data_IF_464867404368
#
_entry.id   IF_464867404368
#
_cell.length_a   1.000
_cell.length_b   1.000
_cell.length_c   1.000
_cell.angle_alpha   90.00
_cell.angle_beta   90.00
_cell.angle_gamma   90.00
#
_symmetry.space_group_name_H-M   'P 1'
#
loop_
_entity.id
_entity.type
_entity.pdbx_description
1 polymer ?
#
# COMPACT_ATOMS: atom_id res chain seq x y z
N UNK A 1 2.24 6.20 -32.18
CA UNK A 1 2.46 5.17 -32.00
C UNK A 1 3.75 5.49 -30.35
N UNK A 2 3.60 4.55 -29.52
CA UNK A 2 3.92 4.89 -28.13
C UNK A 2 4.98 3.30 -28.55
N UNK A 3 5.83 3.68 -27.89
CA UNK A 3 7.25 2.93 -27.59
C UNK A 3 7.61 2.36 -26.15
N UNK A 4 7.67 0.87 -26.08
CA UNK A 4 7.61 0.76 -24.18
C UNK A 4 8.79 -0.11 -24.77
N UNK A 5 9.68 0.04 -24.10
CA UNK A 5 11.43 -0.18 -23.48
C UNK A 5 11.40 -1.08 -22.17
N UNK A 6 11.39 -2.44 -22.37
CA UNK A 6 11.63 -3.24 -21.14
C UNK A 6 13.48 -3.76 -21.09
N UNK A 7 13.73 -3.75 -19.30
CA UNK A 7 14.77 -4.24 -19.22
C UNK A 7 14.56 -5.45 -18.46
N UNK A 8 15.34 -6.75 -19.16
CA UNK A 8 15.24 -7.75 -18.34
C UNK A 8 15.91 -7.25 -16.85
N UNK A 9 15.24 -7.73 -15.80
CA UNK A 9 15.27 -7.86 -14.45
C UNK A 9 15.76 -9.41 -14.08
N UNK A 10 16.90 -9.37 -13.29
CA UNK A 10 17.24 -10.63 -12.26
C UNK A 10 17.49 -10.13 -11.04
N UNK A 11 17.50 -9.04 -10.25
CA UNK A 11 17.40 -8.66 -8.49
C UNK A 11 16.85 -7.54 -8.41
N UNK A 12 16.42 -7.05 -7.19
CA UNK A 12 15.80 -6.31 -7.10
C UNK A 12 14.28 -5.82 -7.39
N UNK A 13 13.82 -7.18 -7.60
CA UNK A 13 12.63 -6.74 -8.10
C UNK A 13 11.55 -7.53 -7.70
N UNK A 14 10.56 -6.40 -7.37
CA UNK A 14 8.99 -7.42 -6.53
C UNK A 14 8.40 -7.90 -7.90
N UNK A 15 8.05 -9.04 -7.86
CA UNK A 15 6.48 -9.89 -7.97
C UNK A 15 5.26 -9.73 -7.48
N UNK A 16 4.65 -9.22 -7.63
CA UNK A 16 3.39 -8.57 -7.25
C UNK A 16 2.03 -8.79 -8.43
N UNK A 17 0.74 -9.11 -7.88
CA UNK A 17 -0.33 -9.45 -8.73
C UNK A 17 -0.63 -8.08 -9.24
N UNK A 18 -1.53 -8.25 -10.85
CA UNK A 18 -1.72 -7.10 -11.53
C UNK A 18 -3.05 -6.73 -11.01
N UNK A 19 -3.71 -7.34 -9.98
CA UNK A 19 -4.79 -7.34 -9.61
C UNK A 19 -5.02 -5.46 -9.27
N UNK A 20 -4.32 -4.84 -8.52
CA UNK A 20 -4.83 -3.57 -8.22
C UNK A 20 -4.15 -2.68 -9.50
N UNK A 21 -3.27 -3.30 -10.15
CA UNK A 21 -3.21 -2.35 -10.87
C UNK A 21 -4.59 -2.19 -12.31
N UNK A 22 -5.26 -3.15 -12.32
CA UNK A 22 -6.38 -3.35 -12.97
C UNK A 22 -7.58 -2.99 -12.36
N UNK A 23 -7.60 -2.40 -11.68
CA UNK A 23 -8.71 -1.78 -10.47
C UNK A 23 -8.73 -0.62 -11.24
N UNK A 24 -9.84 -0.12 -11.83
CA UNK A 24 -10.02 1.14 -12.18
C UNK A 24 -10.58 2.56 -11.41
N UNK A 25 -11.31 1.47 -10.42
CA UNK A 25 -11.77 2.28 -8.86
C UNK A 25 -10.21 3.09 -7.95
N UNK A 26 -9.33 3.04 -8.38
CA UNK A 26 -8.18 3.01 -7.50
C UNK A 26 -7.57 4.57 -8.23
N UNK A 27 -6.97 5.10 -7.59
CA UNK A 27 -5.85 6.28 -7.99
C UNK A 27 -4.73 5.77 -8.88
N UNK A 28 -3.87 6.53 -9.50
CA UNK A 28 -2.65 6.22 -9.28
C UNK A 28 -1.67 6.19 -8.48
N UNK A 29 -2.00 7.07 -7.44
CA UNK A 29 -1.76 7.11 -6.02
C UNK A 29 -1.42 6.08 -5.61
N UNK A 30 -3.05 5.61 -5.08
CA UNK A 30 -3.25 4.07 -4.38
C UNK A 30 -2.55 3.37 -4.79
N UNK A 31 -2.29 3.15 -5.99
CA UNK A 31 -1.84 1.79 -6.83
C UNK A 31 0.11 1.85 -6.33
N UNK A 32 0.36 3.06 -6.83
CA UNK A 32 1.81 3.33 -6.67
C UNK A 32 2.01 2.65 -4.74
N UNK A 33 0.92 3.59 -3.85
CA UNK A 33 1.25 3.28 -2.47
C UNK A 33 1.54 1.88 -2.01
N UNK A 34 0.51 1.12 -2.96
CA UNK A 34 0.57 -0.62 -2.41
C UNK A 34 1.32 -1.14 -2.95
N UNK A 35 2.02 -0.84 -4.36
CA UNK A 35 2.90 -1.55 -4.95
C UNK A 35 4.18 -1.39 -4.05
N UNK A 36 4.27 0.11 -3.50
CA UNK A 36 5.73 0.23 -2.44
C UNK A 36 5.60 -0.37 -0.97
N UNK A 37 4.08 -0.50 -0.69
CA UNK A 37 3.46 -1.24 0.60
C UNK A 37 4.14 -2.93 0.62
N UNK A 38 3.91 -3.16 -0.33
CA UNK A 38 4.23 -4.77 -1.07
C UNK A 38 5.63 -4.98 -1.21
N UNK A 39 5.98 -4.03 -1.98
CA UNK A 39 7.86 -3.78 -2.32
C UNK A 39 8.49 -3.69 -0.96
N UNK A 40 7.82 -3.95 0.26
CA UNK A 40 8.92 -3.64 1.81
C UNK A 40 8.97 -4.76 2.41
N UNK A 41 9.88 -5.25 3.47
CA UNK A 41 10.43 -5.88 4.23
C UNK A 41 9.21 -6.74 4.88
N UNK A 42 9.29 -7.54 5.60
CA UNK A 42 7.82 -7.91 6.31
C UNK A 42 7.83 -7.76 8.00
N UNK A 43 9.42 -7.08 7.95
CA UNK A 43 9.21 -6.41 9.63
C UNK A 43 9.49 -5.05 9.09
N UNK A 44 8.80 -4.36 8.40
CA UNK A 44 8.92 -2.55 8.48
C UNK A 44 7.67 -2.33 8.92
N UNK A 45 8.04 -0.99 9.94
CA UNK A 45 7.22 -0.48 10.67
C UNK A 45 6.32 0.95 9.71
N UNK A 46 5.23 0.35 9.32
CA UNK A 46 4.43 1.04 8.32
C UNK A 46 3.61 2.45 9.41
N UNK A 47 4.47 2.88 9.79
CA UNK A 47 4.42 4.55 10.49
C UNK A 47 4.11 5.41 9.20
N UNK A 48 3.40 6.57 9.47
CA UNK A 48 2.82 7.36 7.68
C UNK A 48 3.81 8.05 7.93
N UNK A 49 4.68 8.57 8.54
CA UNK A 49 5.76 9.35 8.65
C UNK A 49 7.05 8.89 7.60
N UNK A 50 6.67 7.41 7.86
CA UNK A 50 8.01 6.59 7.12
C UNK A 50 7.42 6.28 5.64
N UNK A 51 5.96 5.95 5.77
CA UNK A 51 5.85 5.77 4.06
C UNK A 51 6.14 7.21 3.39
N UNK A 52 5.34 8.51 4.06
CA UNK A 52 5.75 9.63 3.60
C UNK A 52 7.08 10.38 3.05
N UNK A 53 7.95 9.26 3.84
CA UNK A 53 9.34 9.41 3.30
C UNK A 53 9.82 8.79 2.22
N UNK A 54 9.66 7.96 2.21
CA UNK A 54 9.64 7.20 0.83
C UNK A 54 9.25 7.55 -0.66
N UNK A 55 8.41 8.56 -0.46
CA UNK A 55 8.05 9.67 -1.64
C UNK A 55 8.13 10.65 -1.74
N UNK A 56 7.67 11.61 -2.58
CA UNK A 56 7.77 12.96 -2.72
C UNK A 56 6.54 13.39 -2.46
N UNK A 57 5.63 12.68 -2.58
CA UNK A 57 4.35 12.69 -1.77
C UNK A 57 4.55 13.52 -0.36
N UNK A 58 2.94 14.05 0.02
CA UNK A 58 3.34 14.95 1.75
C UNK A 58 2.70 13.86 2.28
N UNK A 59 2.69 14.31 3.65
CA UNK A 59 2.17 12.95 4.51
C UNK A 59 0.06 12.80 4.62
N UNK A 60 -0.43 14.13 4.25
CA UNK A 60 -1.58 13.67 3.73
C UNK A 60 -1.74 13.32 2.44
N UNK A 61 -1.18 13.69 1.25
CA UNK A 61 -1.31 12.78 0.28
C UNK A 61 -1.23 10.94 0.02
N UNK A 62 -0.15 10.68 1.23
CA UNK A 62 -0.32 9.41 1.54
C UNK A 62 -1.46 8.65 2.39
N UNK A 63 -1.70 9.81 3.55
CA UNK A 63 -3.01 9.64 4.21
C UNK A 63 -4.55 9.01 3.39
N UNK A 64 -4.81 10.15 2.41
CA UNK A 64 -5.58 10.18 1.54
C UNK A 64 -5.23 8.75 0.63
N UNK A 65 -4.34 8.23 0.23
CA UNK A 65 -4.14 7.02 -0.43
C UNK A 65 -4.38 5.73 0.40
N UNK A 66 -4.14 6.32 1.42
CA UNK A 66 -4.19 4.74 2.47
C UNK A 66 -5.64 4.44 2.86
N UNK A 67 -6.60 5.76 2.71
CA UNK A 67 -7.93 5.92 3.22
C UNK A 67 -8.42 5.40 1.87
N UNK A 68 -8.39 5.45 0.75
CA UNK A 68 -8.73 4.91 -0.48
C UNK A 68 -8.54 3.19 -0.51
N UNK A 69 -7.49 3.00 -0.26
CA UNK A 69 -7.15 1.35 -0.09
C UNK A 69 -7.80 0.71 1.09
N UNK A 70 -8.39 1.43 2.10
CA UNK A 70 -9.02 0.72 2.81
C UNK A 70 -10.22 0.75 2.59
N UNK A 71 -10.95 1.96 1.85
CA UNK A 71 -12.23 1.28 1.30
C UNK A 71 -12.50 0.52 0.29
N UNK A 72 -11.34 0.17 -0.36
CA UNK A 72 -10.94 -0.65 -1.41
C UNK A 72 -11.14 -2.18 -1.39
N UNK A 73 -10.49 -2.11 0.26
CA UNK A 73 -10.43 -3.53 1.09
C UNK A 73 -9.08 -4.06 0.45
N UNK A 74 -8.22 -2.86 0.40
CA UNK A 74 -6.66 -3.73 0.21
C UNK A 74 -5.76 -3.22 1.32
N UNK A 75 -5.97 -2.52 2.26
CA UNK A 75 -5.28 -2.15 3.40
C UNK A 75 -6.11 -2.10 4.91
N UNK A 76 -6.10 -2.97 5.80
CA UNK A 76 -7.02 -2.98 7.12
C UNK A 76 -6.15 -2.06 8.67
N UNK A 77 -6.42 -1.12 9.32
CA UNK A 77 -5.63 -0.55 9.95
C UNK A 77 -6.29 -0.94 11.65
N UNK A 78 -5.13 -1.33 12.05
CA UNK A 78 -6.20 -2.03 13.58
C UNK A 78 -5.09 -1.16 14.59
N UNK A 79 -5.60 -0.14 15.16
CA UNK A 79 -5.12 0.87 16.31
C UNK A 79 -4.95 -0.25 17.52
N UNK A 80 -3.70 -0.37 17.98
CA UNK A 80 -3.50 -1.33 19.48
C UNK A 80 -3.69 -0.29 20.27
N UNK A 81 -4.59 -0.38 21.57
CA UNK A 81 -4.53 0.74 22.38
C UNK A 81 -4.09 -0.12 23.96
N UNK A 82 -2.71 0.63 23.96
CA UNK A 82 -1.98 -0.10 25.51
C UNK A 82 -2.80 0.00 26.67
N UNK A 83 -2.38 -0.58 27.56
CA UNK A 83 -3.55 -0.93 28.83
C UNK A 83 -3.41 0.88 29.84
N UNK A 84 -2.55 1.55 29.57
CA UNK A 84 -1.98 2.96 30.23
C UNK A 84 -3.22 3.90 29.38
N UNK A 85 -3.78 3.81 28.65
CA UNK A 85 -4.24 4.86 27.53
C UNK A 85 -4.05 5.66 26.72
N UNK A 86 -2.81 5.35 26.95
CA UNK A 86 -1.96 5.72 26.07
C UNK A 86 -2.60 5.42 24.41
N UNK A 87 -2.70 6.93 23.69
CA UNK A 87 -2.73 5.91 21.79
C UNK A 87 -1.56 5.02 21.53
N UNK A 88 -2.26 3.80 21.10
CA UNK A 88 -1.21 2.92 20.83
C UNK A 88 -0.44 2.98 19.21
N UNK A 89 0.17 1.83 18.71
CA UNK A 89 0.67 2.36 17.41
C UNK A 89 -0.31 1.82 16.54
N UNK A 90 -0.30 2.01 15.54
CA UNK A 90 -0.81 1.51 14.34
C UNK A 90 -0.47 0.33 13.56
N UNK A 91 -1.20 -0.72 13.16
CA UNK A 91 -0.76 -2.01 12.61
C UNK A 91 -1.59 -1.52 11.15
N UNK A 92 -1.23 -1.83 10.05
CA UNK A 92 -1.36 -2.42 8.53
C UNK A 92 -1.41 -3.45 8.17
N UNK A 93 -2.54 -3.95 7.91
CA UNK A 93 -2.33 -5.34 7.69
C UNK A 93 -3.02 -4.74 5.83
N UNK A 94 -1.84 -5.33 5.39
CA UNK A 94 -1.38 -5.22 3.69
C UNK A 94 -1.81 -6.21 2.61
N UNK A 95 -3.21 -6.44 1.97
CA UNK A 95 -3.39 -7.15 1.10
C UNK A 95 -3.13 -6.95 -0.38
N UNK A 96 -2.77 -8.26 -1.45
CA UNK A 96 -2.33 -7.83 -2.76
C UNK A 96 -3.84 -7.79 -3.48
N UNK A 97 -4.84 -8.67 -3.07
CA UNK A 97 -6.37 -8.94 -3.47
C UNK A 97 -7.45 -8.14 -2.19
N UNK A 98 -8.08 -7.60 -2.61
CA UNK A 98 -8.95 -6.86 -1.46
C UNK A 98 -10.15 -7.96 -0.76
N UNK A 99 -9.97 -7.53 0.52
CA UNK A 99 -10.79 -8.72 1.42
C UNK A 99 -12.07 -7.97 1.34
N UNK A 100 -13.12 -8.77 0.89
CA UNK A 100 -14.51 -8.92 0.72
C UNK A 100 -14.70 -9.54 -0.81
N UNK A 101 -13.49 -9.13 -1.58
CA UNK A 101 -13.95 -10.24 -3.14
C UNK A 101 -13.86 -11.03 -2.89
N UNK A 102 -14.55 -12.20 -2.25
CA UNK A 102 -14.83 -13.89 -2.87
C UNK A 102 -14.87 -13.74 -4.89
N UNK A 103 -13.70 -14.47 -5.07
CA UNK A 103 -13.63 -14.88 -6.88
C UNK A 103 -14.64 -14.44 -7.50
N UNK A 104 -14.86 -13.02 -8.20
CA UNK A 104 -15.59 -13.42 -9.58
C UNK A 104 -15.09 -13.52 -10.84
#
# INVERSE_FOLDING_TARGET
>A
MSQVFRVEQTKNFTVMSNHHFKNKKLSLKAKGLLSLMLSLPDDWNYNMKGLASLSRDGIDSVRSAIKELEHHGYVERHRIRYCDGCYGDTEYIVREVPSGKENE
#
